data_IF_727715070442
#
_entry.id   IF_727715070442
#
_cell.length_a   1.000
_cell.length_b   1.000
_cell.length_c   1.000
_cell.angle_alpha   90.00
_cell.angle_beta   90.00
_cell.angle_gamma   90.00
#
_symmetry.space_group_name_H-M   'P 1'
#
loop_
_entity.id
_entity.type
_entity.pdbx_description
1 polymer ?
#
# COMPACT_ATOMS: atom_id res chain seq x y z
N UNK A 1 13.21 -0.82 18.34
CA UNK A 1 11.84 -0.71 18.70
C UNK A 1 11.29 -1.34 19.95
N UNK A 2 10.47 -0.85 20.25
CA UNK A 2 10.03 -0.60 21.31
C UNK A 2 8.60 -1.95 21.16
N UNK A 3 8.62 -3.03 21.83
CA UNK A 3 7.35 -3.67 21.35
C UNK A 3 6.12 -4.08 22.60
N UNK A 4 5.10 -3.96 22.00
CA UNK A 4 4.01 -3.81 23.45
C UNK A 4 3.16 -4.90 22.82
N UNK A 5 2.13 -5.46 24.03
CA UNK A 5 1.10 -6.19 23.62
C UNK A 5 -0.10 -6.09 23.68
N UNK A 6 -0.88 -6.30 22.36
CA UNK A 6 -2.30 -6.21 22.56
C UNK A 6 -2.91 -7.03 22.68
N UNK A 7 -4.09 -6.93 24.07
CA UNK A 7 -4.98 -8.13 23.91
C UNK A 7 -6.06 -7.25 23.56
N UNK A 8 -7.16 -8.01 23.81
CA UNK A 8 -8.46 -8.41 22.99
C UNK A 8 -9.54 -9.24 24.21
N UNK A 9 -10.38 -8.94 24.70
CA UNK A 9 -11.13 -9.29 25.61
C UNK A 9 -12.53 -8.75 25.04
N UNK A 10 -13.60 -9.90 25.12
CA UNK A 10 -14.82 -9.96 24.67
C UNK A 10 -15.76 -9.42 26.25
N UNK A 11 -16.41 -8.42 25.80
CA UNK A 11 -17.37 -8.53 26.99
C UNK A 11 -18.50 -8.39 27.10
N UNK A 12 -19.68 -8.63 28.39
CA UNK A 12 -20.75 -9.03 28.13
C UNK A 12 -21.68 -8.67 27.08
N UNK A 13 -21.77 -7.16 27.08
CA UNK A 13 -22.39 -6.28 26.13
C UNK A 13 -22.13 -6.52 24.56
N UNK A 14 -20.99 -7.38 24.16
CA UNK A 14 -20.66 -7.91 23.00
C UNK A 14 -19.48 -6.48 22.52
N UNK A 15 -19.03 -5.87 23.12
CA UNK A 15 -17.87 -4.89 22.84
C UNK A 15 -16.70 -5.52 22.87
N UNK A 16 -15.70 -4.66 22.80
CA UNK A 16 -14.24 -5.35 22.67
C UNK A 16 -14.03 -4.94 23.92
N UNK A 17 -12.72 -4.78 24.71
CA UNK A 17 -11.87 -4.22 25.50
C UNK A 17 -10.64 -4.43 24.96
N UNK A 18 -9.80 -3.44 24.45
CA UNK A 18 -8.77 -3.33 24.21
C UNK A 18 -7.53 -2.79 24.93
N UNK A 19 -6.61 -4.02 25.06
CA UNK A 19 -5.38 -3.11 26.34
C UNK A 19 -4.15 -3.28 25.74
N UNK A 20 -3.30 -2.22 25.78
CA UNK A 20 -1.95 -2.30 25.10
C UNK A 20 -1.31 -2.43 26.34
N UNK A 21 -0.40 -3.24 26.35
CA UNK A 21 0.53 -3.34 27.85
C UNK A 21 1.95 -3.51 27.12
N UNK A 22 3.01 -2.73 28.26
CA UNK A 22 4.35 -2.95 27.72
C UNK A 22 5.09 -4.35 27.90
N UNK A 23 6.42 -4.07 27.83
CA UNK A 23 7.09 -5.42 28.32
C UNK A 23 7.46 -6.37 29.39
N UNK A 24 6.83 -4.85 30.32
CA UNK A 24 6.52 -5.39 32.31
C UNK A 24 5.03 -5.87 32.21
N UNK A 25 4.52 -5.98 31.20
CA UNK A 25 3.16 -6.60 31.26
C UNK A 25 1.89 -5.23 32.05
N UNK A 26 2.90 -4.07 32.29
CA UNK A 26 1.73 -2.98 32.78
C UNK A 26 0.91 -2.40 31.76
N UNK A 27 -0.32 -2.03 32.44
CA UNK A 27 -1.55 -1.64 30.80
C UNK A 27 -1.20 -0.37 30.73
N UNK A 28 -0.79 0.21 29.81
CA UNK A 28 -0.81 1.80 29.25
C UNK A 28 -1.88 2.66 28.64
N UNK A 29 -2.85 1.63 27.97
CA UNK A 29 -3.91 2.27 26.87
C UNK A 29 -4.88 1.33 27.53
N UNK A 30 -6.08 1.58 27.67
CA UNK A 30 -7.61 1.16 27.71
C UNK A 30 -8.18 1.49 26.88
N UNK A 31 -9.14 0.38 26.28
CA UNK A 31 -9.82 1.49 24.87
C UNK A 31 -11.00 0.22 24.69
N UNK A 32 -12.54 1.09 24.84
CA UNK A 32 -13.29 -0.26 24.28
C UNK A 32 -13.87 0.24 23.21
N UNK A 33 -14.42 -0.52 22.19
CA UNK A 33 -14.89 -0.70 20.88
C UNK A 33 -15.82 -1.52 20.46
N UNK A 34 -17.03 -1.48 19.78
CA UNK A 34 -17.51 -2.11 18.94
C UNK A 34 -16.56 -2.74 17.62
N UNK A 35 -15.51 -2.35 17.21
CA UNK A 35 -14.88 -3.12 15.98
C UNK A 35 -14.00 -3.82 16.40
N UNK A 36 -13.78 -5.09 16.26
CA UNK A 36 -12.77 -6.33 16.33
C UNK A 36 -11.67 -5.91 15.25
N UNK A 37 -11.44 -5.12 14.60
CA UNK A 37 -10.57 -5.10 13.11
C UNK A 37 -8.82 -3.95 13.41
N UNK A 38 -9.65 -3.64 13.92
CA UNK A 38 -8.21 -2.26 13.71
C UNK A 38 -7.85 -1.51 15.69
N UNK A 39 -6.64 -1.51 15.74
CA UNK A 39 -6.48 -0.53 17.02
C UNK A 39 -5.60 0.56 16.51
N UNK A 40 -5.78 1.70 16.05
CA UNK A 40 -4.95 2.72 16.60
C UNK A 40 -4.82 3.51 17.33
N UNK A 41 -3.51 4.02 18.50
CA UNK A 41 -3.61 5.16 19.25
C UNK A 41 -1.89 5.73 19.28
N UNK A 42 -2.08 6.77 20.16
CA UNK A 42 -1.40 7.33 20.73
C UNK A 42 -0.84 7.16 21.75
N UNK A 43 0.53 6.76 22.65
CA UNK A 43 0.91 6.58 23.80
C UNK A 43 2.24 7.23 23.83
N UNK A 44 3.32 8.40 24.84
CA UNK A 44 3.69 8.60 25.20
C UNK A 44 3.91 9.26 23.57
N UNK A 45 3.48 9.47 23.12
CA UNK A 45 3.92 10.27 21.56
C UNK A 45 4.23 9.32 20.79
N UNK A 46 4.32 8.32 21.03
CA UNK A 46 4.10 7.38 20.01
C UNK A 46 2.64 6.82 19.36
N UNK A 47 2.98 6.45 18.13
CA UNK A 47 1.81 6.38 17.10
C UNK A 47 1.79 4.62 17.17
N UNK A 48 1.01 3.69 17.82
CA UNK A 48 0.90 2.59 17.22
C UNK A 48 -0.83 2.28 16.67
N UNK A 49 -0.50 1.09 15.87
CA UNK A 49 -1.25 0.69 14.47
C UNK A 49 -0.75 -0.75 14.44
N UNK A 50 -2.04 -1.04 14.66
CA UNK A 50 -2.28 -2.84 14.63
C UNK A 50 -3.69 -3.22 13.99
N UNK A 51 -3.74 -4.38 13.06
CA UNK A 51 -4.87 -5.04 13.02
C UNK A 51 -5.21 -6.26 13.90
N UNK A 52 -6.19 -6.25 14.57
CA UNK A 52 -6.42 -7.01 15.79
C UNK A 52 -6.01 -8.81 15.51
N UNK A 53 -6.77 -9.23 14.29
CA UNK A 53 -6.66 -10.44 14.36
C UNK A 53 -5.04 -10.82 13.45
N UNK A 54 -4.38 -9.55 12.77
CA UNK A 54 -3.23 -9.97 11.50
C UNK A 54 -2.33 -9.53 12.44
N UNK A 55 -1.80 -8.86 13.97
CA UNK A 55 -0.72 -8.77 14.66
C UNK A 55 0.45 -9.16 14.17
N UNK A 56 1.42 -8.06 13.93
CA UNK A 56 2.74 -8.51 13.13
C UNK A 56 2.94 -9.40 11.71
N UNK A 57 1.33 -9.64 10.82
CA UNK A 57 1.45 -9.82 9.71
C UNK A 57 0.56 -9.16 8.69
N UNK A 58 -0.35 -8.03 9.04
CA UNK A 58 -1.20 -7.25 8.47
C UNK A 58 -0.81 -6.14 7.44
N UNK A 59 -1.95 -5.07 7.66
CA UNK A 59 -1.58 -4.14 6.86
C UNK A 59 -0.36 -3.14 7.00
N UNK A 60 0.14 -3.25 8.48
CA UNK A 60 1.47 -2.35 9.01
C UNK A 60 2.76 -3.11 8.13
N UNK A 61 2.45 -4.66 8.28
CA UNK A 61 4.08 -5.53 7.39
C UNK A 61 3.81 -5.18 5.84
N UNK A 62 2.72 -5.08 4.82
CA UNK A 62 2.45 -4.65 4.11
C UNK A 62 3.07 -3.16 3.71
N UNK A 63 2.33 -2.30 4.38
CA UNK A 63 2.93 -0.65 4.51
C UNK A 63 4.21 -0.60 4.65
N UNK A 64 5.14 -1.35 5.34
CA UNK A 64 6.84 -1.51 5.60
C UNK A 64 7.34 -1.65 4.19
N UNK A 65 6.61 -2.78 3.55
CA UNK A 65 7.24 -3.48 2.62
C UNK A 65 7.26 -2.60 1.53
N UNK A 66 6.29 -1.92 1.01
CA UNK A 66 5.59 -0.80 0.17
C UNK A 66 6.88 0.11 0.54
N UNK A 67 7.08 0.74 1.41
CA UNK A 67 7.86 1.57 2.08
C UNK A 67 9.68 1.47 1.47
N UNK A 68 9.58 0.08 1.79
CA UNK A 68 11.26 -0.51 1.47
C UNK A 68 11.48 -0.53 0.43
N UNK A 69 10.49 -1.39 -0.66
CA UNK A 69 10.35 -0.56 -2.41
C UNK A 69 10.88 0.71 -2.43
N UNK A 70 9.91 1.23 -1.74
CA UNK A 70 10.10 2.83 -2.09
C UNK A 70 11.02 4.01 -2.29
N UNK A 71 11.69 3.10 -0.50
CA UNK A 71 13.02 4.52 -0.73
C UNK A 71 13.69 3.28 -1.61
N UNK A 72 14.24 2.31 -2.13
CA UNK A 72 15.06 2.01 -2.68
C UNK A 72 14.79 2.11 -4.69
N UNK A 73 13.85 2.54 -4.69
CA UNK A 73 13.30 3.06 -6.03
C UNK A 73 14.67 3.38 -6.94
N UNK A 74 14.98 2.80 -7.89
CA UNK A 74 15.51 2.90 -8.94
C UNK A 74 15.40 2.98 -10.25
N UNK A 75 16.41 3.79 -11.82
CA UNK A 75 16.00 3.63 -12.41
C UNK A 75 15.39 2.35 -13.73
N UNK A 76 16.27 1.26 -13.09
CA UNK A 76 16.18 0.36 -13.58
C UNK A 76 14.40 -0.86 -12.90
N UNK A 77 14.00 -0.39 -11.64
CA UNK A 77 12.79 -0.65 -11.36
C UNK A 77 11.76 0.42 -12.23
N UNK A 78 11.95 1.12 -12.33
CA UNK A 78 10.91 2.91 -12.96
C UNK A 78 10.87 1.87 -14.90
N UNK A 79 11.62 1.28 -15.35
CA UNK A 79 11.92 0.93 -16.71
C UNK A 79 11.13 -0.05 -16.70
N UNK A 80 11.37 -1.35 -15.54
CA UNK A 80 10.48 -2.47 -15.19
C UNK A 80 9.40 -1.84 -15.50
N UNK A 81 8.91 -1.56 -14.57
CA UNK A 81 7.07 -1.13 -14.08
C UNK A 81 6.70 -0.40 -15.62
N UNK A 82 7.39 0.90 -16.06
CA UNK A 82 7.04 1.02 -17.22
C UNK A 82 6.58 -0.17 -18.12
N UNK A 83 7.68 -1.15 -18.37
CA UNK A 83 7.74 -2.52 -19.72
C UNK A 83 6.37 -3.40 -18.89
N UNK A 84 6.41 -3.66 -17.84
CA UNK A 84 5.14 -4.44 -17.20
C UNK A 84 3.84 -3.43 -17.69
N UNK A 85 3.45 -2.54 -17.52
CA UNK A 85 2.29 -1.45 -17.89
C UNK A 85 2.24 -1.38 -19.42
N UNK A 86 3.18 -1.58 -20.03
CA UNK A 86 3.03 -1.28 -21.43
C UNK A 86 2.56 -2.89 -22.36
N UNK A 87 3.42 -4.16 -21.60
CA UNK A 87 2.59 -5.34 -22.09
C UNK A 87 1.36 -5.61 -21.75
N UNK A 88 0.65 -5.14 -20.35
CA UNK A 88 -0.71 -4.68 -20.32
C UNK A 88 -1.39 -4.08 -21.55
N UNK A 89 -0.85 -2.79 -21.47
CA UNK A 89 -1.85 -1.79 -22.76
C UNK A 89 -1.73 -3.20 -23.86
N UNK A 90 -0.50 -3.70 -24.40
CA UNK A 90 -0.83 -4.40 -25.59
C UNK A 90 -1.42 -5.60 -25.39
N UNK A 91 -1.63 -6.23 -24.51
CA UNK A 91 -2.96 -7.52 -24.10
C UNK A 91 -4.12 -6.54 -24.56
N UNK A 92 -4.31 -5.80 -24.14
CA UNK A 92 -5.69 -4.70 -24.41
C UNK A 92 -5.63 -4.44 -25.41
N UNK A 93 -5.43 -4.06 -26.30
CA UNK A 93 -5.05 -3.55 -27.81
C UNK A 93 -4.83 -4.86 -28.67
N UNK A 94 -4.77 -6.13 -28.43
CA UNK A 94 -4.51 -7.39 -29.19
C UNK A 94 -6.39 -7.73 -28.92
N UNK A 95 -6.57 -7.58 -27.85
CA UNK A 95 -8.24 -7.95 -27.54
C UNK A 95 -9.07 -7.19 -28.48
N UNK A 96 -8.22 -5.82 -28.30
CA UNK A 96 -9.66 -4.95 -29.29
C UNK A 96 -9.42 -4.95 -30.73
N UNK A 97 -8.08 -5.80 -31.06
CA UNK A 97 -7.79 -5.76 -32.34
C UNK A 97 -9.10 -7.51 -33.19
N UNK A 98 -9.10 -8.14 -31.72
CA UNK A 98 -9.44 -9.34 -32.02
C UNK A 98 -11.08 -9.30 -32.41
N UNK A 99 -11.54 -8.22 -31.86
CA UNK A 99 -12.83 -7.55 -31.78
C UNK A 99 -13.81 -7.09 -32.86
N UNK A 100 -12.27 -5.83 -33.03
CA UNK A 100 -12.68 -4.91 -34.86
C UNK A 100 -12.83 -6.50 -35.81
N UNK A 101 -11.57 -7.46 -35.76
CA UNK A 101 -12.12 -8.39 -36.51
C UNK A 101 -12.98 -9.07 -37.03
N UNK A 102 -13.40 -9.38 -35.85
CA UNK A 102 -14.62 -10.72 -35.50
C UNK A 102 -15.84 -10.08 -35.63
N UNK A 103 -15.93 -8.33 -35.34
CA UNK A 103 -17.55 -7.66 -35.18
C UNK A 103 -17.39 -6.67 -37.03
N UNK A 104 -16.53 -6.75 -37.38
CA UNK A 104 -16.11 -5.58 -37.94
C UNK A 104 -16.39 -3.96 -38.13
N UNK A 105 -15.44 -3.86 -36.76
CA UNK A 105 -15.53 -2.48 -35.93
C UNK A 105 -14.88 -1.62 -36.94
N UNK A 106 -15.21 0.09 -36.70
CA UNK A 106 -14.54 0.87 -37.27
C UNK A 106 -13.12 0.79 -36.90
N UNK A 107 -12.08 0.74 -37.99
CA UNK A 107 -10.87 0.81 -37.56
C UNK A 107 -9.93 2.37 -37.30
N UNK A 108 -10.74 3.50 -37.49
CA UNK A 108 -10.53 4.85 -36.93
C UNK A 108 -10.69 4.74 -35.24
N UNK A 109 -11.72 3.88 -34.79
CA UNK A 109 -12.07 3.85 -33.48
C UNK A 109 -10.26 2.90 -32.48
N UNK A 110 -10.22 1.67 -33.69
CA UNK A 110 -8.88 1.37 -32.69
C UNK A 110 -7.86 1.99 -32.91
N UNK A 111 -7.65 2.85 -33.77
CA UNK A 111 -6.72 4.09 -33.90
C UNK A 111 -6.47 4.91 -32.74
N UNK A 112 -7.43 5.52 -32.32
CA UNK A 112 -7.62 6.66 -31.60
C UNK A 112 -7.29 5.90 -30.25
N UNK A 113 -7.88 4.08 -29.97
CA UNK A 113 -7.89 3.59 -28.60
C UNK A 113 -6.43 3.55 -28.93
N UNK A 114 -5.54 2.99 -29.46
CA UNK A 114 -4.19 2.65 -29.25
C UNK A 114 -3.63 3.66 -28.85
N UNK A 115 -3.86 5.10 -29.61
CA UNK A 115 -3.34 6.25 -29.37
C UNK A 115 -3.31 6.62 -27.46
N UNK A 116 -4.67 6.26 -27.02
CA UNK A 116 -4.99 6.70 -26.21
C UNK A 116 -4.22 6.04 -25.23
N UNK A 117 -4.19 4.55 -25.44
CA UNK A 117 -3.29 3.42 -24.36
C UNK A 117 -1.58 4.26 -24.55
N UNK A 118 -1.09 4.57 -25.89
CA UNK A 118 0.38 5.40 -25.42
C UNK A 118 0.39 6.67 -24.79
N UNK A 119 -1.06 7.29 -24.74
CA UNK A 119 -1.49 8.94 -23.81
C UNK A 119 -1.23 8.01 -22.46
N UNK A 120 -1.89 7.00 -22.16
CA UNK A 120 -2.18 6.60 -20.77
C UNK A 120 -0.31 6.21 -20.04
N UNK A 121 0.48 5.33 -20.91
CA UNK A 121 1.78 5.02 -20.89
C UNK A 121 2.51 6.15 -20.44
N UNK A 122 2.43 7.14 -21.57
CA UNK A 122 3.08 8.44 -21.09
C UNK A 122 2.93 9.33 -20.07
N UNK A 123 1.81 9.09 -19.74
CA UNK A 123 1.50 10.22 -18.23
C UNK A 123 1.21 9.15 -17.06
N UNK A 124 1.69 7.96 -16.95
CA UNK A 124 1.63 7.60 -15.67
C UNK A 124 3.24 7.26 -15.51
N UNK A 125 4.20 6.99 -16.79
CA UNK A 125 5.36 6.59 -17.25
C UNK A 125 6.53 7.67 -17.94
N UNK A 126 6.33 9.01 -17.71
CA UNK A 126 6.77 9.99 -18.32
C UNK A 126 8.32 10.33 -18.21
N UNK A 127 8.63 10.12 -19.67
CA UNK A 127 9.70 9.58 -19.66
C UNK A 127 10.95 10.73 -19.61
N UNK A 128 10.38 12.28 -19.67
CA UNK A 128 11.13 13.64 -19.72
C UNK A 128 10.89 13.55 -17.80
N UNK A 129 10.28 13.48 -17.22
CA UNK A 129 9.27 13.58 -15.91
C UNK A 129 10.69 12.98 -14.89
N UNK A 130 11.10 11.36 -15.51
CA UNK A 130 11.34 10.30 -15.11
C UNK A 130 12.01 10.50 -14.06
N UNK A 131 13.65 11.24 -14.05
CA UNK A 131 14.16 12.05 -12.71
C UNK A 131 13.65 12.46 -11.25
N UNK A 132 12.61 13.16 -11.47
CA UNK A 132 11.58 13.37 -10.98
C UNK A 132 10.86 13.06 -10.29
N UNK A 133 10.08 11.89 -11.16
CA UNK A 133 9.18 10.94 -10.61
C UNK A 133 10.27 10.14 -9.89
N UNK A 134 11.48 9.92 -10.31
CA UNK A 134 11.83 8.67 -9.35
C UNK A 134 12.21 9.37 -7.66
N UNK A 135 13.04 10.36 -7.84
CA UNK A 135 13.13 11.29 -6.62
C UNK A 135 11.72 12.01 -5.90
N UNK A 136 11.03 11.85 -6.17
CA UNK A 136 9.73 11.88 -5.33
C UNK A 136 9.29 10.65 -4.89
N UNK A 137 9.56 9.15 -5.33
CA UNK A 137 9.25 7.98 -4.82
C UNK A 137 9.93 7.95 -3.91
N UNK A 138 11.24 7.74 -3.93
CA UNK A 138 12.58 7.92 -2.90
C UNK A 138 12.17 8.77 -1.56
N UNK A 139 11.69 9.97 -2.14
CA UNK A 139 11.35 10.95 -0.68
C UNK A 139 10.64 10.72 0.07
N UNK A 140 9.10 10.35 -0.97
CA UNK A 140 8.05 9.47 -0.03
C UNK A 140 8.22 8.47 0.23
N UNK A 141 9.21 7.43 -0.02
CA UNK A 141 9.19 5.79 0.58
C UNK A 141 10.21 6.32 1.75
N UNK A 142 11.11 7.11 1.64
CA UNK A 142 12.07 7.59 2.88
C UNK A 142 10.78 7.92 3.94
N UNK A 143 10.44 8.78 3.64
CA UNK A 143 9.49 9.31 4.90
C UNK A 143 7.92 8.50 5.26
N UNK A 144 7.83 7.64 4.36
CA UNK A 144 7.03 6.25 5.01
C UNK A 144 7.87 5.42 5.79
N UNK A 145 8.60 5.20 5.04
CA UNK A 145 9.86 4.03 6.38
C UNK A 145 10.27 4.64 7.55
N UNK A 146 10.52 5.40 7.65
CA UNK A 146 10.81 6.32 9.11
C UNK A 146 9.29 6.24 10.14
N UNK A 147 8.23 6.76 9.40
CA UNK A 147 6.88 6.56 10.15
C UNK A 147 6.79 5.36 10.49
N UNK A 148 6.95 4.50 9.56
CA UNK A 148 6.33 2.93 9.92
C UNK A 148 7.21 2.14 10.84
N UNK A 149 8.73 2.67 10.83
CA UNK A 149 9.45 1.99 11.87
C UNK A 149 9.98 2.54 13.09
N UNK A 150 9.35 3.90 12.94
CA UNK A 150 8.80 4.82 14.90
C UNK A 150 7.01 3.86 14.95
N UNK A 151 6.65 3.22 13.97
CA UNK A 151 5.10 2.50 14.68
C UNK A 151 5.73 1.39 15.40
N UNK A 152 5.30 1.42 16.62
CA UNK A 152 5.27 0.40 17.72
C UNK A 152 4.84 -0.72 17.12
N UNK A 153 5.30 -2.40 17.17
CA UNK A 153 4.72 -3.46 16.95
C UNK A 153 3.43 -3.77 18.05
N UNK A 154 2.38 -3.90 17.71
CA UNK A 154 1.31 -4.43 18.59
C UNK A 154 1.32 -6.20 18.47
N UNK A 155 1.49 -6.91 19.36
CA UNK A 155 1.87 -8.57 19.18
C UNK A 155 0.45 -8.80 20.29
N UNK A 156 -0.42 -10.11 19.95
CA UNK A 156 -1.34 -10.26 20.63
C UNK A 156 -1.04 -11.41 21.70
#
# INVERSE_FOLDING_TARGET
>A
MKTYRLTKTELKNGKFLYEVKDENNNTISKRTSTRGHYIACTIDGQFYFGRVDLIGKGMHGQLLNQAIVAKNYSVEQWEKEREEYRKELNKCIAIERSLQRRYNRDAEWLEKYIAECQEALDRRFPIAEREEYIATKLRLGKDLYERMSNIAYLEA
#
